data_IF_752768597226
#
_entry.id   IF_752768597226
#
_cell.length_a   1.000
_cell.length_b   1.000
_cell.length_c   1.000
_cell.angle_alpha   90.00
_cell.angle_beta   90.00
_cell.angle_gamma   90.00
#
_symmetry.space_group_name_H-M   'P 1'
#
loop_
_entity.id
_entity.type
_entity.pdbx_description
1 polymer ?
#
# COMPACT_ATOMS: atom_id res chain seq x y z
N UNK A 1 8.68 -49.23 13.00
CA UNK A 1 9.64 -48.23 12.84
C UNK A 1 9.99 -48.55 11.08
N UNK A 2 9.05 -47.99 10.71
CA UNK A 2 9.34 -47.63 9.39
C UNK A 2 9.57 -45.77 9.09
N UNK A 3 10.57 -45.71 8.31
CA UNK A 3 10.62 -45.04 7.80
C UNK A 3 10.22 -44.81 6.33
N UNK A 4 10.12 -43.63 6.50
CA UNK A 4 9.11 -43.44 4.97
C UNK A 4 10.35 -42.71 4.15
N UNK A 5 10.05 -42.96 2.68
CA UNK A 5 11.19 -42.57 1.81
C UNK A 5 10.88 -40.58 2.04
N UNK A 6 12.10 -39.71 2.02
CA UNK A 6 11.54 -38.64 1.50
C UNK A 6 11.31 -38.29 -0.28
N UNK A 7 10.82 -36.90 -0.30
CA UNK A 7 10.18 -36.98 -1.53
C UNK A 7 11.23 -36.40 -2.46
N UNK A 8 12.62 -36.33 -1.83
CA UNK A 8 13.30 -36.08 -2.45
C UNK A 8 14.32 -37.36 -3.10
N UNK A 9 14.17 -38.33 -1.93
CA UNK A 9 14.79 -39.59 -2.51
C UNK A 9 13.98 -40.54 -3.36
N UNK A 10 12.59 -40.08 -3.34
CA UNK A 10 11.44 -40.89 -4.10
C UNK A 10 11.89 -40.52 -5.58
N UNK A 11 12.21 -38.87 -6.08
CA UNK A 11 12.62 -38.46 -7.08
C UNK A 11 13.99 -39.31 -7.47
N UNK A 12 14.85 -39.22 -7.13
CA UNK A 12 16.25 -39.63 -7.49
C UNK A 12 15.93 -41.10 -6.94
N UNK A 13 14.64 -42.08 -7.35
CA UNK A 13 15.08 -43.51 -7.22
C UNK A 13 15.03 -43.74 -8.80
N UNK A 14 15.32 -45.58 -9.05
CA UNK A 14 14.75 -45.90 -10.11
C UNK A 14 13.07 -45.88 -10.27
N UNK A 15 12.56 -46.15 -9.06
CA UNK A 15 11.42 -45.87 -9.25
C UNK A 15 10.47 -44.79 -9.67
N UNK A 16 10.94 -43.57 -9.16
CA UNK A 16 10.38 -42.44 -9.80
C UNK A 16 10.50 -42.42 -10.72
N UNK A 17 12.10 -42.50 -11.68
CA UNK A 17 12.32 -42.32 -12.73
C UNK A 17 11.55 -43.06 -13.81
N UNK A 18 10.74 -44.17 -13.82
CA UNK A 18 10.22 -45.23 -13.98
C UNK A 18 8.71 -45.09 -14.59
N UNK A 19 8.30 -44.40 -13.11
CA UNK A 19 7.20 -43.55 -13.22
C UNK A 19 6.68 -42.42 -14.11
N UNK A 20 7.78 -41.72 -13.90
CA UNK A 20 7.33 -40.74 -15.06
C UNK A 20 7.89 -41.00 -16.33
N UNK A 21 8.59 -41.95 -16.65
CA UNK A 21 8.70 -42.69 -17.92
C UNK A 21 7.16 -43.29 -18.46
N UNK A 22 6.63 -43.87 -17.60
CA UNK A 22 5.26 -44.75 -17.94
C UNK A 22 4.34 -43.54 -18.16
N UNK A 23 4.43 -42.61 -17.68
CA UNK A 23 3.27 -41.83 -17.88
C UNK A 23 3.42 -40.41 -19.67
N UNK A 24 4.44 -41.35 -20.28
CA UNK A 24 4.96 -40.55 -22.04
C UNK A 24 5.67 -39.34 -21.71
N UNK A 25 5.62 -39.09 -20.61
CA UNK A 25 6.22 -37.49 -20.49
C UNK A 25 7.83 -37.34 -20.57
N UNK A 26 8.41 -37.11 -22.07
CA UNK A 26 9.57 -36.96 -22.35
C UNK A 26 9.84 -35.57 -21.79
N UNK A 27 10.80 -35.68 -20.63
CA UNK A 27 11.77 -34.63 -19.70
C UNK A 27 12.39 -34.38 -21.20
N UNK A 28 11.61 -33.47 -21.87
CA UNK A 28 12.36 -32.38 -22.89
C UNK A 28 13.08 -31.38 -21.94
N UNK A 29 14.12 -31.23 -21.66
CA UNK A 29 14.40 -29.63 -21.18
C UNK A 29 14.20 -28.80 -21.96
N UNK A 30 13.46 -28.41 -22.27
CA UNK A 30 12.43 -26.75 -22.78
C UNK A 30 13.60 -25.80 -22.44
N UNK A 31 14.90 -25.55 -22.92
CA UNK A 31 15.46 -24.45 -22.59
C UNK A 31 14.17 -23.46 -23.06
N UNK A 32 13.99 -22.84 -21.95
CA UNK A 32 12.90 -21.64 -21.95
C UNK A 32 13.83 -20.54 -22.85
N UNK A 33 13.43 -20.34 -24.18
CA UNK A 33 14.35 -19.29 -25.11
C UNK A 33 13.73 -18.03 -24.32
N UNK A 34 13.82 -17.76 -23.54
CA UNK A 34 13.34 -16.14 -23.29
C UNK A 34 13.28 -16.02 -21.51
N UNK A 35 14.50 -16.63 -20.91
CA UNK A 35 15.45 -15.93 -19.92
C UNK A 35 15.84 -14.63 -20.52
N UNK A 36 14.82 -13.88 -20.76
CA UNK A 36 15.36 -11.82 -20.72
C UNK A 36 16.92 -12.26 -19.59
N UNK A 37 17.97 -11.18 -19.72
CA UNK A 37 18.80 -10.84 -18.91
C UNK A 37 18.40 -11.34 -17.36
N UNK A 38 19.17 -11.70 -16.43
CA UNK A 38 19.12 -11.87 -14.73
C UNK A 38 18.87 -10.67 -14.34
N UNK A 39 17.60 -10.25 -13.98
CA UNK A 39 16.92 -9.03 -13.65
C UNK A 39 18.00 -8.40 -12.47
N UNK A 40 18.84 -7.52 -12.27
CA UNK A 40 19.38 -7.40 -11.11
C UNK A 40 18.32 -6.99 -9.57
N UNK A 41 18.82 -7.47 -8.88
CA UNK A 41 18.00 -7.24 -8.04
C UNK A 41 17.62 -5.69 -7.37
N UNK A 42 15.98 -5.52 -7.35
CA UNK A 42 15.80 -4.17 -7.10
C UNK A 42 15.61 -3.98 -5.36
N UNK A 43 16.48 -2.51 -5.12
CA UNK A 43 16.36 -2.55 -3.42
C UNK A 43 15.39 -1.21 -3.57
N UNK A 44 14.06 -2.11 -2.24
CA UNK A 44 12.80 -1.62 -2.33
C UNK A 44 12.72 -0.86 -0.48
N UNK A 45 12.35 0.24 -0.33
CA UNK A 45 12.50 0.91 1.00
C UNK A 45 11.06 1.48 1.43
N UNK A 46 10.79 1.17 2.75
CA UNK A 46 9.83 1.66 3.20
C UNK A 46 10.37 3.08 4.59
N UNK A 47 9.51 4.16 4.66
CA UNK A 47 9.87 4.90 5.59
C UNK A 47 8.47 5.01 6.21
N UNK A 48 9.33 4.38 7.72
CA UNK A 48 7.99 4.57 9.02
C UNK A 48 8.57 6.15 9.32
N UNK A 49 7.20 7.00 9.94
CA UNK A 49 7.15 7.98 10.53
C UNK A 49 6.06 8.13 11.60
N UNK A 50 5.75 7.81 12.70
CA UNK A 50 4.62 8.37 13.40
C UNK A 50 5.03 9.69 13.96
N UNK A 51 6.27 10.26 13.99
CA UNK A 51 5.94 11.77 14.56
C UNK A 51 7.17 12.58 13.29
N UNK A 52 6.54 13.60 13.53
CA UNK A 52 7.24 14.25 12.82
C UNK A 52 7.62 16.14 13.66
N UNK A 53 9.00 15.87 13.69
CA UNK A 53 9.61 16.98 14.92
C UNK A 53 9.11 18.14 14.68
N UNK A 54 8.45 18.30 13.81
CA UNK A 54 8.29 20.05 13.37
C UNK A 54 7.36 20.16 13.95
N UNK A 55 6.48 19.92 14.24
CA UNK A 55 4.69 20.51 14.31
C UNK A 55 4.60 21.11 15.51
N UNK A 56 4.36 22.44 15.62
CA UNK A 56 3.49 22.49 17.16
C UNK A 56 2.04 22.33 16.92
N UNK A 57 1.90 21.47 17.30
CA UNK A 57 0.75 20.65 17.43
C UNK A 57 -0.45 21.58 17.49
N UNK A 58 -0.72 22.40 18.83
CA UNK A 58 -1.73 23.46 18.90
C UNK A 58 -2.04 24.66 17.62
N UNK A 59 -1.14 25.34 17.22
CA UNK A 59 -0.99 26.35 15.88
C UNK A 59 -1.71 25.43 14.83
N UNK A 60 -1.45 24.55 15.18
CA UNK A 60 -1.70 23.76 13.36
C UNK A 60 -2.92 22.85 13.47
N UNK A 61 -3.64 23.16 14.84
CA UNK A 61 -4.59 22.35 14.13
C UNK A 61 -6.00 23.00 14.90
N UNK A 62 -6.64 22.52 13.87
CA UNK A 62 -7.97 23.98 13.91
C UNK A 62 -9.33 24.23 14.82
N UNK A 63 -8.82 22.73 15.43
CA UNK A 63 -9.54 22.74 17.57
C UNK A 63 -9.22 23.72 18.21
N UNK A 64 -7.81 24.16 18.23
CA UNK A 64 -7.01 24.85 19.28
C UNK A 64 -7.50 26.73 18.78
N UNK A 65 -7.64 27.10 20.01
CA UNK A 65 -7.70 29.01 19.60
C UNK A 65 -7.21 29.08 19.50
N UNK A 66 -5.42 28.52 19.09
CA UNK A 66 -3.69 29.01 19.07
C UNK A 66 -4.13 28.68 17.71
N UNK A 67 -5.06 27.88 16.87
CA UNK A 67 -4.73 28.15 15.51
C UNK A 67 -4.25 29.12 14.97
N UNK A 68 -3.79 28.65 13.81
CA UNK A 68 -2.92 29.56 12.78
C UNK A 68 -2.90 29.07 11.43
N UNK A 69 -3.24 29.47 10.47
CA UNK A 69 -3.28 29.16 9.05
C UNK A 69 -1.81 29.29 8.26
N UNK A 70 -1.32 30.52 8.71
CA UNK A 70 0.18 30.49 8.51
C UNK A 70 0.90 29.55 9.25
N UNK A 71 1.01 28.87 10.18
CA UNK A 71 1.59 28.12 11.07
C UNK A 71 1.22 26.54 9.77
N UNK A 72 0.17 26.31 10.01
CA UNK A 72 -0.45 25.36 9.15
C UNK A 72 0.55 25.08 7.94
N UNK A 73 0.40 26.30 7.10
CA UNK A 73 0.56 26.21 5.78
C UNK A 73 2.30 26.01 6.09
N UNK A 74 2.91 26.73 7.33
CA UNK A 74 4.82 26.52 6.83
C UNK A 74 4.96 25.05 6.97
N UNK A 75 4.50 24.40 8.24
CA UNK A 75 3.95 23.37 8.73
C UNK A 75 4.55 22.09 7.20
N UNK A 76 3.42 21.99 6.52
CA UNK A 76 3.52 21.53 5.15
C UNK A 76 5.20 21.24 4.79
N UNK A 77 5.53 22.44 4.32
CA UNK A 77 7.03 22.99 3.91
C UNK A 77 7.55 22.37 4.85
N UNK A 78 7.89 22.32 6.15
CA UNK A 78 8.75 21.80 6.67
C UNK A 78 8.57 20.35 6.89
N UNK A 79 7.53 19.77 6.83
CA UNK A 79 7.14 18.17 6.64
C UNK A 79 7.79 17.77 5.43
N UNK A 80 7.40 18.32 4.24
CA UNK A 80 7.85 17.97 3.09
C UNK A 80 9.57 17.72 3.44
N UNK A 81 10.25 19.33 3.74
CA UNK A 81 11.63 19.24 3.42
C UNK A 81 12.11 17.87 4.86
N UNK A 82 11.88 17.71 6.12
CA UNK A 82 11.98 16.46 7.05
C UNK A 82 11.71 15.06 5.94
N UNK A 83 11.11 14.75 5.23
CA UNK A 83 10.98 13.59 4.07
C UNK A 83 12.25 13.93 3.00
N UNK A 84 12.05 15.30 2.90
CA UNK A 84 13.36 15.23 1.62
C UNK A 84 14.51 14.47 2.48
N UNK A 85 14.83 15.10 3.61
CA UNK A 85 16.34 14.05 4.17
C UNK A 85 16.34 12.56 4.04
N UNK A 86 15.32 12.14 4.65
CA UNK A 86 14.48 11.05 4.74
C UNK A 86 15.02 10.22 3.04
N UNK A 87 14.74 10.88 2.25
CA UNK A 87 14.70 9.78 1.14
C UNK A 87 16.26 10.45 0.59
N UNK A 88 16.77 11.27 0.70
CA UNK A 88 17.98 11.75 0.66
C UNK A 88 19.03 10.65 1.30
N UNK A 89 18.54 9.99 2.50
CA UNK A 89 19.23 8.98 3.31
C UNK A 89 18.97 7.52 2.52
N UNK A 90 18.11 7.40 1.81
CA UNK A 90 17.18 5.98 0.79
C UNK A 90 18.20 6.12 -0.38
N UNK A 91 18.59 7.61 -1.00
CA UNK A 91 19.56 7.20 -1.82
C UNK A 91 20.86 6.81 -2.15
N UNK A 92 21.04 7.08 -0.45
CA UNK A 92 22.72 7.09 -0.03
C UNK A 92 22.22 5.10 0.06
N UNK A 93 21.74 4.92 0.35
CA UNK A 93 21.60 3.63 0.29
C UNK A 93 21.38 2.60 -1.05
N UNK A 94 20.81 3.78 -2.34
CA UNK A 94 21.18 3.54 -3.67
C UNK A 94 19.48 2.32 -3.62
N UNK A 95 18.70 2.68 -3.19
CA UNK A 95 17.40 2.75 -3.22
C UNK A 95 16.57 2.84 -4.27
N UNK A 96 16.28 1.77 -4.82
CA UNK A 96 15.05 1.90 -6.45
C UNK A 96 13.70 2.47 -6.04
N UNK A 97 13.17 2.26 -5.22
CA UNK A 97 11.70 2.85 -4.94
C UNK A 97 11.75 3.07 -3.22
N UNK A 98 11.00 3.60 -2.90
CA UNK A 98 10.71 4.37 -1.89
C UNK A 98 9.32 4.32 -1.16
N UNK A 99 8.69 3.69 -0.17
CA UNK A 99 7.32 4.47 0.03
C UNK A 99 7.65 4.66 1.26
N UNK A 100 6.45 6.17 1.21
CA UNK A 100 6.33 6.73 2.39
C UNK A 100 5.32 6.53 2.91
N UNK A 101 4.95 7.13 4.63
CA UNK A 101 3.31 7.30 4.94
C UNK A 101 2.55 7.78 4.21
N UNK A 102 1.05 7.50 4.41
CA UNK A 102 -0.32 7.86 4.32
C UNK A 102 0.08 9.43 5.17
N UNK A 103 -0.95 10.44 4.49
CA UNK A 103 -1.01 11.72 4.72
C UNK A 103 0.52 12.47 5.89
N UNK A 104 1.39 11.97 4.96
CA UNK A 104 3.22 12.38 5.48
C UNK A 104 2.96 13.83 6.16
N UNK A 105 2.30 14.85 5.71
CA UNK A 105 1.96 16.12 5.78
C UNK A 105 1.19 16.42 7.44
N UNK A 106 0.08 15.06 7.51
CA UNK A 106 -0.86 14.87 8.66
C UNK A 106 -1.92 15.94 8.65
N UNK A 107 -2.76 16.70 7.14
CA UNK A 107 -3.77 17.34 7.02
C UNK A 107 -5.09 16.47 8.16
N UNK A 108 -5.11 15.25 8.17
CA UNK A 108 -6.25 14.77 8.90
C UNK A 108 -7.33 15.04 9.83
N UNK A 109 -6.36 15.77 11.22
CA UNK A 109 -7.04 16.75 11.79
C UNK A 109 -7.68 17.90 11.17
N UNK A 110 -7.48 18.71 9.98
CA UNK A 110 -8.11 19.78 9.66
C UNK A 110 -9.39 18.67 8.68
N UNK A 111 -8.94 18.31 8.06
CA UNK A 111 -10.73 17.27 6.93
C UNK A 111 -11.35 17.08 7.96
N UNK A 112 -11.09 16.46 8.97
CA UNK A 112 -12.67 16.59 10.17
C UNK A 112 -12.91 17.44 10.68
N UNK A 113 -11.91 18.85 10.82
CA UNK A 113 -12.63 19.83 10.97
C UNK A 113 -13.75 20.65 9.78
N UNK A 114 -15.42 20.62 10.31
CA UNK A 114 -16.56 20.70 9.24
C UNK A 114 -16.96 22.29 10.12
N UNK A 115 -16.34 22.76 11.30
CA UNK A 115 -16.63 24.37 11.03
C UNK A 115 -16.20 25.71 10.42
N UNK A 116 -15.34 25.28 9.55
CA UNK A 116 -14.69 25.87 8.06
C UNK A 116 -13.72 25.06 7.65
N UNK A 117 -14.62 24.42 6.23
CA UNK A 117 -13.99 23.54 5.81
C UNK A 117 -12.98 24.53 4.75
N UNK A 118 -13.34 25.31 4.66
CA UNK A 118 -12.16 26.24 3.59
C UNK A 118 -10.91 25.85 4.26
N UNK A 119 -10.17 25.45 5.60
CA UNK A 119 -9.03 25.19 6.07
C UNK A 119 -8.30 24.10 5.45
N UNK A 120 -8.97 22.94 5.17
CA UNK A 120 -8.89 21.85 4.68
C UNK A 120 -8.41 21.87 3.57
N UNK A 121 -9.11 23.02 2.81
CA UNK A 121 -9.37 22.80 1.54
C UNK A 121 -7.88 23.69 0.87
N UNK A 122 -7.76 24.89 1.15
CA UNK A 122 -6.40 25.88 1.16
C UNK A 122 -4.88 24.85 1.46
N UNK A 123 -5.26 24.14 2.58
CA UNK A 123 -4.24 23.28 2.79
C UNK A 123 -3.61 22.21 2.19
N UNK A 124 -5.19 21.70 1.27
CA UNK A 124 -4.76 20.95 0.02
C UNK A 124 -4.47 21.32 -1.06
N UNK A 125 -4.84 22.85 -1.34
CA UNK A 125 -4.20 23.35 -2.44
C UNK A 125 -2.33 23.88 -2.11
N UNK A 126 -1.85 24.20 -1.22
CA UNK A 126 -0.77 23.91 -0.90
C UNK A 126 -0.06 23.10 -0.92
N UNK A 127 -0.44 21.92 -0.57
CA UNK A 127 0.30 20.80 -0.77
C UNK A 127 0.24 20.02 -2.48
N UNK A 128 -0.98 20.23 -2.84
CA UNK A 128 -1.10 19.89 -4.15
C UNK A 128 -0.30 20.39 -5.24
N UNK A 129 0.09 21.76 -4.84
CA UNK A 129 1.44 22.90 -5.75
C UNK A 129 2.58 22.15 -5.49
N UNK A 130 2.71 22.15 -3.95
CA UNK A 130 4.41 21.87 -3.58
C UNK A 130 4.87 20.49 -3.70
N UNK A 131 3.68 19.63 -3.39
CA UNK A 131 4.60 17.50 -3.38
C UNK A 131 4.94 17.37 -4.71
N UNK A 132 4.47 17.73 -6.12
CA UNK A 132 4.79 16.80 -7.02
C UNK A 132 6.33 17.69 -7.34
N UNK A 133 6.60 19.20 -6.95
CA UNK A 133 7.53 19.65 -7.68
C UNK A 133 8.97 19.25 -6.43
N UNK A 134 8.58 19.16 -5.21
CA UNK A 134 9.26 18.92 -4.26
C UNK A 134 10.36 17.14 -4.28
N UNK A 135 9.25 16.36 -4.08
CA UNK A 135 9.22 15.13 -4.10
C UNK A 135 9.74 14.68 -5.79
N UNK A 136 9.45 15.15 -7.09
CA UNK A 136 9.91 15.19 -8.23
C UNK A 136 11.71 15.70 -8.21
N UNK A 137 11.53 16.21 -7.65
CA UNK A 137 13.02 16.79 -7.86
C UNK A 137 13.79 16.08 -6.87
N UNK A 138 13.10 15.46 -5.69
CA UNK A 138 13.89 14.30 -4.80
C UNK A 138 13.75 12.57 -5.17
N UNK A 139 13.23 12.53 -5.85
CA UNK A 139 13.23 11.48 -6.94
C UNK A 139 13.94 11.48 -8.11
N UNK A 140 14.24 12.52 -8.56
CA UNK A 140 15.03 12.71 -10.00
C UNK A 140 16.56 13.12 -9.40
N UNK A 141 17.00 13.60 -8.40
CA UNK A 141 18.26 13.70 -7.41
C UNK A 141 18.99 12.46 -6.78
N UNK A 142 18.35 11.72 -6.43
CA UNK A 142 18.12 10.22 -5.86
C UNK A 142 18.34 8.91 -6.85
N UNK A 143 18.02 9.65 -8.42
CA UNK A 143 17.79 8.75 -9.13
C UNK A 143 16.41 6.77 -9.04
N UNK A 144 15.61 7.77 -7.93
CA UNK A 144 14.52 6.53 -7.45
C UNK A 144 13.32 6.70 -7.36
N UNK A 145 12.55 5.62 -7.84
CA UNK A 145 10.85 6.06 -7.36
C UNK A 145 10.51 6.30 -6.29
N UNK A 146 9.50 6.78 -5.85
CA UNK A 146 9.30 7.56 -4.92
C UNK A 146 7.89 7.56 -4.94
N UNK A 147 6.81 6.31 -3.99
CA UNK A 147 5.54 6.35 -3.83
C UNK A 147 5.17 7.36 -2.64
N UNK A 148 4.06 8.52 -2.36
CA UNK A 148 3.76 9.74 -2.01
C UNK A 148 2.18 9.41 -1.78
N UNK A 149 2.05 8.95 -0.51
CA UNK A 149 0.37 9.72 -0.61
C UNK A 149 0.00 10.99 0.34
N UNK A 150 -1.00 11.66 0.00
CA UNK A 150 -1.55 12.96 0.63
C UNK A 150 -2.71 13.17 -0.10
N UNK A 151 -3.48 14.26 0.18
CA UNK A 151 -4.86 14.88 -0.20
C UNK A 151 -4.18 15.71 -1.51
N UNK A 152 -4.79 15.48 -2.38
CA UNK A 152 -4.74 16.28 -3.63
C UNK A 152 -5.76 16.80 -4.10
N UNK A 153 -5.51 18.19 -4.81
CA UNK A 153 -7.05 18.64 -5.14
C UNK A 153 -7.00 18.53 -7.11
N UNK A 154 -7.87 17.73 -7.66
CA UNK A 154 -8.03 17.76 -9.25
C UNK A 154 -9.64 18.57 -9.72
N UNK A 155 -9.31 19.43 -10.55
CA UNK A 155 -10.53 20.44 -10.52
C UNK A 155 -11.15 20.70 -9.10
N UNK A 156 -11.93 20.59 -8.52
CA UNK A 156 -12.99 21.02 -7.43
C UNK A 156 -12.70 20.19 -6.35
N UNK A 157 -12.51 19.09 -6.82
CA UNK A 157 -12.34 17.14 -6.18
C UNK A 157 -11.20 17.24 -5.38
N UNK A 158 -11.41 16.93 -4.01
CA UNK A 158 -9.78 16.41 -3.04
C UNK A 158 -10.05 14.71 -3.05
N UNK A 159 -9.22 14.58 -3.35
CA UNK A 159 -8.59 12.70 -3.46
C UNK A 159 -7.54 12.73 -2.48
N UNK A 160 -8.17 11.30 -1.78
CA UNK A 160 -6.63 10.84 -1.16
C UNK A 160 -6.00 10.07 -2.00
N UNK A 161 -4.77 10.25 -2.43
CA UNK A 161 -3.60 9.97 -3.41
C UNK A 161 -2.42 9.85 -3.08
N UNK A 162 -2.23 8.56 -4.12
CA UNK A 162 -0.56 7.96 -3.72
C UNK A 162 -0.13 8.33 -5.35
N UNK A 163 0.79 9.09 -5.55
CA UNK A 163 1.48 9.57 -6.29
C UNK A 163 2.91 8.53 -6.98
N UNK A 164 3.40 7.94 -7.72
CA UNK A 164 4.23 7.42 -8.12
C UNK A 164 5.58 8.60 -9.03
N UNK A 165 5.77 9.11 -8.45
CA UNK A 165 7.18 9.62 -8.96
C UNK A 165 8.12 8.77 -9.45
N UNK A 166 8.70 9.40 -11.11
CA UNK A 166 9.80 8.41 -11.64
C UNK A 166 11.11 8.76 -11.58
N UNK A 167 12.43 8.27 -11.83
CA UNK A 167 13.83 8.42 -11.36
C UNK A 167 14.03 9.79 -12.53
N UNK A 168 13.34 10.37 -13.33
CA UNK A 168 13.61 12.26 -14.21
C UNK A 168 13.03 12.86 -13.18
N UNK A 169 12.15 12.53 -12.45
CA UNK A 169 11.42 13.59 -11.90
C UNK A 169 9.47 13.83 -11.78
N UNK A 170 9.44 13.00 -12.92
CA UNK A 170 8.04 12.82 -13.65
C UNK A 170 7.09 12.07 -12.87
N UNK A 171 6.12 12.45 -13.20
CA UNK A 171 4.53 11.69 -12.34
C UNK A 171 4.38 10.67 -13.07
N UNK A 172 4.83 9.69 -13.08
CA UNK A 172 4.70 8.07 -13.55
C UNK A 172 3.32 8.13 -13.41
N UNK A 173 2.95 7.98 -12.69
CA UNK A 173 1.28 7.59 -12.14
C UNK A 173 0.33 7.75 -11.02
N UNK A 174 -0.92 7.91 -10.59
CA UNK A 174 -1.52 8.12 -9.60
C UNK A 174 -2.70 7.21 -9.10
N UNK A 175 -2.51 7.35 -7.95
CA UNK A 175 -3.71 5.90 -7.38
C UNK A 175 -4.81 7.00 -6.34
N UNK A 176 -5.94 7.00 -6.50
CA UNK A 176 -7.19 8.12 -5.74
C UNK A 176 -7.26 6.45 -4.75
N UNK A 177 -7.87 6.69 -3.69
CA UNK A 177 -8.00 6.04 -2.48
C UNK A 177 -9.63 5.68 -2.99
N UNK A 178 -9.70 4.68 -2.76
CA UNK A 178 -11.25 3.51 -3.59
C UNK A 178 -11.99 3.72 -2.02
N UNK A 179 -11.53 3.04 -0.92
CA UNK A 179 -12.15 2.65 0.33
C UNK A 179 -11.94 4.04 1.17
N UNK A 180 -13.00 4.56 1.50
CA UNK A 180 -12.63 5.89 2.15
C UNK A 180 -13.30 5.11 3.88
N UNK A 181 -12.78 5.27 4.46
CA UNK A 181 -13.01 5.04 6.17
C UNK A 181 -14.10 6.40 6.20
N UNK A 182 -15.03 6.65 7.14
CA UNK A 182 -16.43 6.90 7.31
C UNK A 182 -15.63 8.99 7.22
N UNK A 183 -14.79 9.17 8.52
CA UNK A 183 -14.34 10.72 8.17
C UNK A 183 -13.27 11.34 6.91
N UNK A 184 -13.12 10.52 6.11
CA UNK A 184 -12.81 10.75 5.02
C UNK A 184 -14.28 11.17 3.56
N UNK A 185 -15.08 10.43 3.72
CA UNK A 185 -16.28 10.53 3.18
C UNK A 185 -16.72 12.22 3.20
N UNK A 186 -16.10 13.12 4.19
CA UNK A 186 -17.14 14.52 4.50
C UNK A 186 -16.35 15.22 3.44
N UNK A 187 -15.21 15.37 3.10
CA UNK A 187 -14.07 15.74 2.33
C UNK A 187 -13.80 15.56 1.08
N UNK A 188 -13.52 14.04 1.03
CA UNK A 188 -12.97 13.60 -0.02
C UNK A 188 -13.73 12.60 -0.66
N UNK A 189 -13.35 12.47 -2.24
CA UNK A 189 -14.05 12.00 -2.75
C UNK A 189 -13.48 10.00 -3.03
N UNK A 190 -13.99 9.35 -3.12
CA UNK A 190 -13.38 8.11 -3.72
C UNK A 190 -12.96 8.06 -5.03
N UNK A 191 -12.00 6.80 -5.11
CA UNK A 191 -11.41 6.48 -6.10
C UNK A 191 -12.33 5.53 -7.10
N UNK A 192 -11.52 5.37 -8.46
CA UNK A 192 -12.44 4.35 -9.39
C UNK A 192 -12.38 3.01 -9.95
N UNK A 193 -10.52 3.08 -9.31
CA UNK A 193 -9.90 1.85 -10.34
C UNK A 193 -8.82 1.49 -9.26
N UNK A 194 -8.20 0.67 -9.69
CA UNK A 194 -6.80 -0.33 -9.09
C UNK A 194 -5.56 -0.25 -10.36
N UNK A 195 -4.97 0.80 -10.83
CA UNK A 195 -4.18 0.52 -11.99
C UNK A 195 -2.85 0.21 -11.04
N UNK A 196 -1.93 -0.65 -12.57
CA UNK A 196 -0.55 -0.78 -12.12
C UNK A 196 -0.34 -0.13 -13.44
N UNK A 197 1.03 0.85 -12.97
CA UNK A 197 1.91 1.66 -13.67
C UNK A 197 3.30 0.42 -14.33
N UNK A 198 3.78 0.40 -15.33
CA UNK A 198 4.73 0.08 -15.78
C UNK A 198 6.09 1.09 -15.63
N UNK A 199 7.58 0.06 -15.10
CA UNK A 199 8.49 1.31 -14.57
C UNK A 199 9.62 0.42 -15.08
N UNK A 200 11.02 0.61 -14.81
CA UNK A 200 12.42 -0.07 -15.57
C UNK A 200 12.26 -1.19 -14.32
N UNK A 201 11.80 -1.29 -13.12
CA UNK A 201 12.04 -2.07 -12.22
C UNK A 201 10.66 -3.01 -12.30
N UNK A 202 10.22 -3.20 -12.79
CA UNK A 202 8.52 -3.98 -12.92
C UNK A 202 7.33 -3.15 -12.69
N UNK A 203 6.52 -3.31 -12.53
CA UNK A 203 4.82 -3.30 -12.58
C UNK A 203 4.55 -2.62 -10.97
N UNK A 204 4.19 -1.45 -10.91
CA UNK A 204 4.06 -1.44 -9.54
C UNK A 204 2.18 -0.84 -9.52
N UNK A 205 2.27 -1.52 -8.37
CA UNK A 205 0.34 -0.95 -8.05
C UNK A 205 0.13 -0.33 -6.84
N UNK A 206 -0.17 0.02 -6.03
CA UNK A 206 -0.53 1.38 -5.38
C UNK A 206 -2.03 0.69 -4.51
N UNK A 207 -2.18 0.83 -2.74
CA UNK A 207 -3.04 1.12 -2.25
C UNK A 207 -3.02 1.98 -1.17
N UNK A 208 -3.88 2.43 -0.72
CA UNK A 208 -4.02 3.42 0.68
C UNK A 208 -4.52 2.43 1.75
N UNK A 209 -4.39 2.61 3.15
CA UNK A 209 -5.03 2.64 4.18
C UNK A 209 -6.18 1.21 4.51
N UNK A 210 -7.01 2.06 4.32
CA UNK A 210 -8.25 1.22 4.33
C UNK A 210 -8.48 -0.05 3.24
N UNK A 211 -8.15 0.73 1.95
CA UNK A 211 -7.92 -0.50 1.24
C UNK A 211 -7.50 -2.04 1.45
N UNK A 212 -6.83 -2.06 2.43
CA UNK A 212 -5.97 -3.53 2.78
C UNK A 212 -7.03 -4.66 3.81
N UNK A 213 -8.32 -3.63 3.95
CA UNK A 213 -9.48 -4.48 4.53
C UNK A 213 -10.29 -5.47 3.64
N UNK A 214 -9.83 -5.14 2.23
CA UNK A 214 -10.75 -5.93 1.06
C UNK A 214 -9.78 -6.47 0.26
N UNK A 215 -9.79 -8.36 0.33
CA UNK A 215 -8.57 -8.92 -0.79
C UNK A 215 -8.66 -8.08 -2.11
N UNK A 216 -9.97 -8.07 -2.46
CA UNK A 216 -10.05 -7.44 -3.57
C UNK A 216 -9.39 -6.76 -4.60
N UNK A 217 -8.65 -5.91 -3.63
CA UNK A 217 -8.20 -4.30 -3.66
C UNK A 217 -6.88 -4.82 -4.39
N UNK A 218 -5.97 -6.07 -3.79
CA UNK A 218 -4.77 -6.74 -4.16
C UNK A 218 -4.95 -7.44 -4.91
N UNK A 219 -5.83 -8.04 -5.27
CA UNK A 219 -5.92 -8.52 -6.59
C UNK A 219 -6.65 -8.27 -7.67
N UNK A 220 -7.20 -6.76 -7.65
CA UNK A 220 -7.26 -5.78 -9.09
C UNK A 220 -5.98 -5.42 -9.26
N UNK A 221 -5.46 -4.79 -8.44
CA UNK A 221 -3.93 -4.52 -8.91
C UNK A 221 -3.31 -5.78 -9.31
N UNK A 222 -2.86 -6.70 -8.83
CA UNK A 222 -2.16 -7.71 -9.22
C UNK A 222 -3.08 -8.01 -10.60
N UNK A 223 -4.33 -8.54 -10.71
CA UNK A 223 -4.79 -8.68 -12.49
C UNK A 223 -4.25 -7.40 -13.32
N UNK A 224 -4.12 -6.18 -13.07
CA UNK A 224 -3.82 -5.23 -13.83
C UNK A 224 -2.19 -5.10 -13.82
N UNK A 225 -1.74 -6.15 -13.56
CA UNK A 225 -0.40 -6.85 -13.70
C UNK A 225 0.87 -6.10 -12.31
N UNK A 226 0.26 -5.42 -11.61
CA UNK A 226 1.23 -5.56 -9.93
C UNK A 226 2.50 -6.58 -9.99
N UNK A 227 3.34 -6.27 -9.67
CA UNK A 227 4.07 -7.20 -9.35
C UNK A 227 4.93 -6.93 -7.82
N UNK A 228 4.94 -5.51 -7.61
CA UNK A 228 4.89 -4.76 -6.32
C UNK A 228 3.58 -4.09 -6.06
N UNK A 229 3.24 -4.20 -4.62
CA UNK A 229 2.18 -3.01 -4.43
C UNK A 229 2.68 -2.50 -3.20
N UNK A 230 2.89 -1.08 -3.69
CA UNK A 230 3.45 -0.04 -2.33
C UNK A 230 1.46 0.36 -1.42
N UNK A 231 1.80 0.30 -0.07
CA UNK A 231 0.76 0.39 0.80
C UNK A 231 0.76 1.48 1.69
N UNK A 232 0.89 2.85 1.28
CA UNK A 232 1.28 3.97 2.30
C UNK A 232 -0.58 3.65 3.53
N UNK A 233 0.43 3.90 4.68
CA UNK A 233 -1.31 3.31 5.42
C UNK A 233 -0.98 4.79 7.04
N UNK A 234 -1.88 5.83 7.26
CA UNK A 234 -1.91 6.31 8.43
C UNK A 234 -2.12 5.76 9.85
N UNK A 235 -2.13 4.25 10.09
CA UNK A 235 -2.55 3.34 11.08
C UNK A 235 -1.41 2.31 11.28
N UNK A 236 -1.48 1.72 12.38
CA UNK A 236 -0.54 0.57 12.66
C UNK A 236 -1.27 -0.19 12.24
N UNK A 237 -0.46 -1.68 11.09
CA UNK A 237 -1.04 -2.63 10.50
C UNK A 237 -0.14 -3.67 11.22
N UNK A 238 -1.68 -4.95 11.06
CA UNK A 238 -0.29 -6.06 11.90
C UNK A 238 -0.05 -6.70 10.47
N UNK A 239 0.99 -7.61 10.52
CA UNK A 239 1.41 -7.90 9.47
C UNK A 239 0.71 -9.02 9.01
N UNK A 240 -0.23 -9.75 9.93
CA UNK A 240 -1.24 -10.53 8.99
C UNK A 240 -1.69 -10.22 7.69
N UNK A 241 -2.31 -9.43 7.68
CA UNK A 241 -2.72 -8.49 6.11
C UNK A 241 -1.80 -8.27 5.42
N UNK A 242 -0.81 -7.57 5.57
CA UNK A 242 0.15 -7.66 4.62
C UNK A 242 0.67 -9.11 4.28
N UNK A 243 1.44 -9.66 4.77
CA UNK A 243 1.58 -11.30 4.80
C UNK A 243 0.75 -12.06 3.34
N UNK A 244 -0.45 -12.05 4.13
CA UNK A 244 -1.41 -13.18 2.93
C UNK A 244 -1.76 -12.06 2.15
N UNK A 245 -1.99 -10.42 1.69
CA UNK A 245 -2.53 -10.20 0.26
C UNK A 245 -0.79 -10.52 -0.48
N UNK A 246 0.09 -10.34 0.13
CA UNK A 246 1.52 -10.68 -0.73
C UNK A 246 1.45 -12.09 -0.81
N UNK A 247 1.22 -13.12 -0.47
CA UNK A 247 1.00 -14.60 -0.88
C UNK A 247 -0.19 -14.73 -2.16
N UNK A 248 -1.17 -14.31 -1.55
CA UNK A 248 -2.49 -14.68 -2.09
C UNK A 248 -2.25 -13.93 -3.50
N UNK A 249 -1.86 -12.78 -3.82
CA UNK A 249 -1.42 -11.98 -5.06
C UNK A 249 -0.27 -12.57 -5.81
N UNK A 250 0.69 -13.34 -4.68
CA UNK A 250 2.11 -13.49 -5.41
C UNK A 250 2.57 -11.88 -6.11
N UNK A 251 2.61 -11.41 -4.99
CA UNK A 251 3.66 -9.97 -5.12
C UNK A 251 4.22 -9.81 -3.98
N UNK A 252 5.35 -8.89 -4.35
CA UNK A 252 6.08 -8.21 -3.20
C UNK A 252 5.11 -6.98 -2.49
N UNK A 253 4.75 -6.87 -1.42
CA UNK A 253 4.20 -6.07 -0.53
C UNK A 253 4.98 -5.35 0.43
N UNK A 254 5.04 -3.88 0.03
CA UNK A 254 5.37 -3.20 1.01
C UNK A 254 5.05 -1.75 1.44
N UNK A 255 4.52 -1.97 2.90
CA UNK A 255 3.78 -1.11 3.78
C UNK A 255 5.03 0.49 4.21
N UNK A 256 4.25 1.20 4.00
CA UNK A 256 4.45 2.54 4.51
C UNK A 256 3.90 2.72 5.72
N UNK A 257 4.10 2.64 7.46
CA UNK A 257 3.11 3.08 8.10
C UNK A 257 3.17 3.64 9.41
N UNK A 258 2.60 4.27 10.09
CA UNK A 258 3.22 5.25 11.26
C UNK A 258 3.93 4.13 12.46
N UNK A 259 3.45 3.19 12.11
CA UNK A 259 4.25 1.64 13.33
C UNK A 259 4.53 0.46 12.49
N UNK A 260 5.57 -0.29 12.80
CA UNK A 260 4.92 -1.49 11.85
C UNK A 260 5.32 -1.65 10.22
N UNK A 261 5.91 -0.72 10.10
CA UNK A 261 6.32 -0.64 8.52
C UNK A 261 7.44 -1.83 7.93
N UNK A 262 7.44 -2.45 6.56
CA UNK A 262 7.51 -3.66 6.21
C UNK A 262 7.25 -3.98 4.83
N UNK A 263 8.61 -4.86 4.77
CA UNK A 263 8.67 -5.33 3.23
C UNK A 263 8.55 -6.99 2.98
N UNK A 264 7.33 -7.44 2.30
CA UNK A 264 7.07 -9.04 2.01
C UNK A 264 7.30 -9.50 0.97
N UNK A 265 7.54 -10.69 0.94
CA UNK A 265 7.99 -11.39 -0.06
C UNK A 265 6.74 -11.79 -0.93
N UNK A 266 5.96 -12.32 -2.15
CA UNK A 266 5.59 -13.41 -2.41
C UNK A 266 5.14 -14.51 -1.57
N UNK A 267 5.90 -14.73 -0.62
CA UNK A 267 5.94 -16.30 0.16
C UNK A 267 4.91 -16.09 1.23
N UNK A 268 5.38 -14.40 1.40
CA UNK A 268 4.67 -14.10 3.28
C UNK A 268 5.78 -13.74 3.89
N UNK A 269 7.09 -13.82 3.63
CA UNK A 269 8.56 -13.83 4.24
C UNK A 269 8.34 -12.28 4.65
N UNK A 270 8.69 -12.02 5.76
CA UNK A 270 8.83 -10.12 5.98
C UNK A 270 10.44 -10.57 5.87
N UNK A 271 10.58 -9.63 4.89
CA UNK A 271 12.23 -9.76 4.25
C UNK A 271 12.86 -8.09 5.11
N UNK A 272 12.00 -7.18 5.66
CA UNK A 272 12.60 -6.11 6.27
C UNK A 272 11.02 -5.65 7.12
N UNK A 273 11.80 -5.25 8.66
CA UNK A 273 10.52 -4.96 9.31
C UNK A 273 11.00 -3.60 10.11
N UNK A 274 10.96 -2.21 10.47
CA UNK A 274 10.66 -1.30 11.26
C UNK A 274 10.66 -1.51 12.35
N UNK A 275 9.75 -1.97 12.92
CA UNK A 275 9.24 -2.69 14.17
C UNK A 275 8.64 -1.12 15.10
N UNK A 276 9.17 -0.78 15.75
CA UNK A 276 8.98 0.07 16.99
C UNK A 276 10.07 1.63 16.92
N UNK A 277 10.88 1.61 15.75
CA UNK A 277 11.74 2.25 15.50
C UNK A 277 11.07 3.83 14.52
N UNK A 278 11.56 4.53 15.15
CA UNK A 278 10.93 5.73 14.75
C UNK A 278 11.13 7.20 14.86
N UNK A 279 11.86 8.30 13.54
CA UNK A 279 11.80 7.11 12.57
C UNK A 279 12.53 6.28 12.00
N UNK A 280 12.15 5.29 11.08
CA UNK A 280 13.46 4.18 10.33
C UNK A 280 12.80 4.17 9.17
N UNK A 281 14.38 3.85 8.26
CA UNK A 281 14.40 3.46 7.05
C UNK A 281 15.11 2.28 6.50
N UNK A 282 13.88 0.87 6.43
CA UNK A 282 14.45 -0.27 5.94
C UNK A 282 14.07 -0.12 4.80
N UNK A 283 15.32 -1.78 4.18
CA UNK A 283 15.11 -1.98 2.85
C UNK A 283 15.42 -3.27 2.63
N UNK A 284 15.10 -3.76 1.74
CA UNK A 284 15.48 -5.23 0.93
C UNK A 284 15.71 -5.28 -0.21
N UNK A 285 16.53 -6.07 -0.58
CA UNK A 285 17.22 -6.14 -2.01
C UNK A 285 16.48 -7.30 -2.95
N UNK A 286 15.01 -6.91 -3.65
CA UNK A 286 13.74 -7.69 -4.25
C UNK A 286 14.04 -8.33 -5.45
N UNK A 287 13.66 -9.75 -6.01
CA UNK A 287 13.82 -10.09 -7.68
C UNK A 287 12.43 -9.64 -7.82
N UNK A 288 11.95 -8.67 -8.21
CA UNK A 288 10.88 -8.49 -8.88
C UNK A 288 9.52 -9.03 -9.35
N UNK A 289 10.51 -9.91 -9.98
CA UNK A 289 9.97 -11.24 -11.28
C UNK A 289 9.95 -12.92 -10.74
N UNK A 290 10.28 -12.65 -8.93
CA UNK A 290 10.27 -14.04 -8.19
C UNK A 290 8.86 -13.97 -8.43
N UNK A 291 8.52 -15.11 -9.21
CA UNK A 291 6.82 -15.39 -8.77
C UNK A 291 7.12 -17.01 -9.07
N UNK A 292 8.12 -17.84 -8.73
CA UNK A 292 8.42 -19.25 -8.68
C UNK A 292 7.91 -19.62 -7.61
N UNK A 293 7.21 -20.74 -7.92
CA UNK A 293 6.77 -21.67 -6.55
C UNK A 293 7.60 -22.81 -6.31
N UNK A 294 8.45 -22.46 -5.34
CA UNK A 294 9.00 -23.14 -5.01
C UNK A 294 7.90 -24.50 -3.78
N UNK A 295 8.33 -25.55 -4.50
CA UNK A 295 7.71 -26.90 -3.47
C UNK A 295 6.42 -26.72 -2.84
N UNK A 296 5.70 -25.52 -2.98
CA UNK A 296 4.04 -25.82 -2.47
C UNK A 296 2.85 -26.78 -3.25
N UNK A 297 3.15 -26.55 -4.71
CA UNK A 297 1.83 -27.37 -5.40
C UNK A 297 3.16 -28.33 -6.60
N UNK A 298 3.61 -29.37 -6.31
CA UNK A 298 4.27 -30.37 -6.84
C UNK A 298 3.78 -30.86 -8.40
N UNK A 299 2.68 -31.53 -7.38
CA UNK A 299 1.61 -31.89 -8.02
C UNK A 299 1.23 -31.08 -9.73
N UNK A 300 0.44 -29.98 -9.44
CA UNK A 300 0.22 -28.90 -10.30
C UNK A 300 1.11 -28.81 -11.58
N UNK A 301 2.39 -28.76 -11.02
CA UNK A 301 3.96 -28.19 -11.88
C UNK A 301 3.85 -29.36 -12.82
N UNK A 302 3.77 -30.88 -12.23
CA UNK A 302 3.68 -32.13 -12.94
C UNK A 302 2.56 -32.13 -14.06
N UNK A 303 1.55 -31.68 -13.81
CA UNK A 303 0.59 -31.75 -14.87
C UNK A 303 0.26 -30.64 -15.62
N UNK A 304 0.68 -29.17 -15.09
CA UNK A 304 0.37 -28.55 -16.06
C UNK A 304 1.64 -28.18 -17.02
N UNK A 305 2.68 -28.33 -16.29
CA UNK A 305 4.02 -27.72 -16.80
C UNK A 305 4.38 -26.28 -16.42
N UNK A 306 3.61 -25.09 -15.64
CA UNK A 306 3.68 -24.06 -15.29
C UNK A 306 4.28 -23.84 -13.96
N UNK A 307 5.74 -23.09 -14.18
CA UNK A 307 6.08 -23.17 -12.83
C UNK A 307 5.69 -21.94 -12.37
N UNK A 308 5.27 -20.72 -12.71
CA UNK A 308 5.31 -19.64 -12.63
C UNK A 308 3.51 -19.69 -12.01
N UNK A 309 3.68 -18.76 -10.79
CA UNK A 309 2.71 -19.00 -9.85
C UNK A 309 1.47 -17.98 -10.54
N UNK A 310 1.44 -17.03 -10.97
CA UNK A 310 0.99 -15.61 -11.33
C UNK A 310 0.43 -16.91 -12.81
N UNK A 311 1.03 -16.93 -13.80
CA UNK A 311 0.84 -17.74 -14.56
C UNK A 311 -0.27 -18.97 -14.54
N UNK A 312 -0.27 -19.05 -13.80
CA UNK A 312 -0.87 -20.57 -13.13
C UNK A 312 -1.91 -20.02 -12.56
N UNK A 313 -2.04 -19.26 -11.52
CA UNK A 313 -3.31 -18.54 -10.97
C UNK A 313 -3.77 -17.54 -12.30
N UNK A 314 -3.81 -16.65 -13.10
CA UNK A 314 -4.23 -16.63 -14.56
C UNK A 314 -5.20 -17.69 -14.83
N UNK A 315 -4.47 -18.79 -15.40
CA UNK A 315 -4.53 -19.68 -16.31
C UNK A 315 -5.65 -20.60 -16.02
N UNK A 316 -5.65 -20.96 -14.36
CA UNK A 316 -6.96 -21.52 -13.50
C UNK A 316 -7.99 -20.79 -13.22
N UNK A 317 -8.01 -19.60 -12.98
CA UNK A 317 -9.24 -19.06 -12.53
C UNK A 317 -10.40 -19.14 -13.59
N UNK A 318 -11.38 -19.23 -12.34
CA UNK A 318 -12.81 -19.02 -13.20
C UNK A 318 -13.73 -18.19 -12.37
N UNK A 319 -13.31 -17.00 -13.53
CA UNK A 319 -13.70 -15.57 -13.10
C UNK A 319 -15.24 -15.32 -13.40
N UNK A 320 -15.82 -16.31 -14.70
CA UNK A 320 -17.45 -16.71 -14.53
C UNK A 320 -18.10 -17.00 -13.29
N UNK A 321 -17.35 -17.64 -12.51
CA UNK A 321 -17.89 -18.01 -10.82
C UNK A 321 -18.13 -16.96 -9.90
N UNK A 322 -17.57 -15.53 -10.27
CA UNK A 322 -17.41 -14.88 -9.34
C UNK A 322 -18.11 -13.56 -9.43
N UNK A 323 -19.13 -13.84 -10.20
CA UNK A 323 -20.29 -12.52 -10.47
C UNK A 323 -20.78 -12.14 -9.26
N UNK A 324 -20.91 -12.57 -8.04
CA UNK A 324 -21.49 -12.21 -6.73
C UNK A 324 -20.33 -11.32 -6.00
N UNK A 325 -18.90 -11.02 -6.32
CA UNK A 325 -18.18 -10.17 -5.95
C UNK A 325 -18.54 -8.83 -6.22
N UNK A 326 -18.97 -9.16 -7.99
CA UNK A 326 -19.71 -7.90 -8.83
C UNK A 326 -20.86 -7.07 -8.45
N UNK A 327 -21.64 -8.68 -7.76
CA UNK A 327 -23.42 -8.01 -7.40
C UNK A 327 -23.38 -6.88 -5.92
N UNK A 328 -23.94 -5.68 -6.78
CA UNK A 328 -24.05 -4.48 -5.50
C UNK A 328 -25.61 -5.03 -4.30
N UNK A 329 -25.99 -6.04 -4.68
CA UNK A 329 -27.11 -6.79 -3.75
C UNK A 329 -26.80 -8.23 -3.38
N UNK A 330 -25.79 -8.76 -3.33
CA UNK A 330 -25.20 -9.83 -3.03
C UNK A 330 -26.40 -10.89 -1.89
N UNK A 331 -26.39 -12.07 -1.97
CA UNK A 331 -27.38 -12.43 -0.99
C UNK A 331 -27.04 -12.13 0.66
N UNK A 332 -25.59 -12.04 1.42
CA UNK A 332 -25.16 -11.62 2.21
C UNK A 332 -26.08 -10.44 2.59
N UNK A 333 -26.36 -8.88 1.56
CA UNK A 333 -26.83 -7.84 1.75
C UNK A 333 -28.45 -8.25 2.77
N UNK A 334 -29.16 -9.10 2.47
CA UNK A 334 -30.46 -9.51 2.77
C UNK A 334 -30.14 -9.90 4.48
N UNK A 335 -29.16 -10.35 5.12
CA UNK A 335 -28.99 -10.44 6.49
C UNK A 335 -28.66 -8.98 7.38
N UNK A 336 -28.65 -8.27 6.90
CA UNK A 336 -27.96 -6.73 7.55
C UNK A 336 -29.14 -5.88 6.51
N UNK A 337 -29.85 -4.67 7.49
CA UNK A 337 -30.29 -3.78 7.02
C UNK A 337 -29.65 -2.86 6.47
N UNK A 338 -29.94 -2.09 5.44
CA UNK A 338 -29.70 -0.81 4.63
C UNK A 338 -29.08 0.14 5.96
N UNK A 339 -27.69 0.00 6.06
CA UNK A 339 -27.44 1.04 7.01
C UNK A 339 -26.31 1.44 7.16
N UNK A 340 -25.96 2.57 7.54
CA UNK A 340 -24.92 2.77 8.37
C UNK A 340 -23.50 3.40 8.47
N UNK A 341 -23.17 3.56 6.69
CA UNK A 341 -22.20 4.75 6.67
C UNK A 341 -23.09 6.08 7.10
N UNK A 342 -22.75 6.66 7.92
CA UNK A 342 -23.28 7.50 8.28
C UNK A 342 -22.91 9.24 6.97
N UNK A 343 -23.68 8.50 6.30
CA UNK A 343 -24.19 9.60 4.80
C UNK A 343 -24.58 10.86 4.85
N UNK A 344 -25.62 10.57 5.75
CA UNK A 344 -26.90 11.70 5.66
C UNK A 344 -26.07 12.86 6.86
N UNK A 345 -26.69 14.23 6.36
CA UNK A 345 -26.17 15.91 6.93
C UNK A 345 -26.36 15.28 8.70
N UNK A 346 -27.41 14.79 8.89
CA UNK A 346 -27.69 14.81 10.22
C UNK A 346 -26.82 13.75 11.20
N UNK A 347 -26.19 12.23 10.35
CA UNK A 347 -24.81 11.22 10.97
C UNK A 347 -23.88 12.23 10.98
N UNK A 348 -23.54 12.81 10.41
CA UNK A 348 -22.11 13.77 10.02
C UNK A 348 -22.23 14.66 11.04
N UNK A 349 -23.37 15.58 10.95
CA UNK A 349 -23.24 16.24 12.53
C UNK A 349 -23.49 16.13 13.53
N UNK A 350 -23.55 14.85 13.90
CA UNK A 350 -23.66 13.88 15.37
C UNK A 350 -22.42 13.22 15.33
N UNK A 351 -21.88 13.01 14.41
CA UNK A 351 -20.25 12.21 14.69
C UNK A 351 -19.57 13.65 14.66
N UNK A 352 -19.29 14.51 14.07
CA UNK A 352 -18.59 15.42 14.45
C UNK A 352 -18.90 15.92 15.41
N UNK A 353 -19.98 16.76 16.06
CA UNK A 353 -19.65 17.43 17.17
C UNK A 353 -19.08 16.39 18.44
N UNK A 354 -19.26 14.72 18.40
CA UNK A 354 -18.66 13.97 19.33
C UNK A 354 -17.15 14.24 19.43
N UNK A 355 -16.49 14.24 17.87
CA UNK A 355 -15.29 14.18 17.29
C UNK A 355 -14.72 15.62 18.23
N UNK A 356 -15.42 16.54 17.84
CA UNK A 356 -14.97 18.28 18.21
C UNK A 356 -14.73 17.90 19.95
N UNK A 357 -15.39 17.55 20.85
CA UNK A 357 -15.52 17.39 22.07
C UNK A 357 -14.75 16.43 22.56
N UNK A 358 -14.82 15.60 22.04
CA UNK A 358 -12.90 14.79 22.08
C UNK A 358 -11.98 15.32 21.52
N UNK A 359 -11.64 16.12 20.72
CA UNK A 359 -10.22 16.80 20.01
C UNK A 359 -10.25 17.89 21.01
N UNK A 360 -11.44 18.84 21.45
CA UNK A 360 -11.05 20.06 22.50
C UNK A 360 -11.15 19.26 23.85
N UNK A 361 -10.92 18.22 24.49
CA UNK A 361 -10.72 17.38 25.44
C UNK A 361 -9.01 16.91 25.58
N UNK A 362 -8.72 16.59 24.80
CA UNK A 362 -7.16 16.19 24.33
C UNK A 362 -6.68 17.54 24.26
N UNK A 363 -6.78 18.57 23.23
CA UNK A 363 -6.19 19.50 24.08
C UNK A 363 -5.95 20.20 25.10
N UNK A 364 -7.43 19.92 25.77
CA UNK A 364 -6.80 20.41 27.42
C UNK A 364 -6.19 19.48 28.53
N UNK A 365 -5.69 17.95 27.98
CA UNK A 365 -4.50 16.90 28.53
C UNK A 365 -5.80 16.12 28.96
N UNK A 366 -7.25 16.09 28.75
CA UNK A 366 -7.81 15.51 29.15
C UNK A 366 -7.68 13.89 28.44
N UNK A 367 -8.43 12.83 29.36
CA UNK A 367 -8.37 11.20 28.95
C UNK A 367 -9.60 11.24 27.99
N UNK A 368 -9.25 10.90 26.93
CA UNK A 368 -10.41 10.63 25.77
C UNK A 368 -10.20 8.96 25.61
N UNK A 369 -11.56 8.00 25.36
CA UNK A 369 -11.73 7.02 25.04
C UNK A 369 -11.03 6.53 23.84
N UNK A 370 -10.19 5.54 23.57
CA UNK A 370 -8.87 5.05 22.59
C UNK A 370 -9.32 5.22 20.98
N UNK A 371 -10.46 5.25 20.69
CA UNK A 371 -11.43 5.53 19.41
C UNK A 371 -11.36 7.01 19.02
N UNK A 372 -11.18 8.00 19.97
CA UNK A 372 -11.74 9.59 19.52
C UNK A 372 -10.17 9.81 19.90
N UNK A 373 -8.94 9.15 19.54
CA UNK A 373 -7.48 9.54 19.93
C UNK A 373 -7.20 9.55 18.15
N UNK A 374 -7.84 9.50 17.03
CA UNK A 374 -6.84 9.84 15.89
C UNK A 374 -8.10 10.71 15.17
#
# INVERSE_FOLDING_TARGET
MGGGVTRREFIRSAAGAAFIASLGMSVTSSKSTGRGKMHDKVRVATIQSNHVPTCDGLKTNPFSDDFSMDDLLQSIERRIAWYEELLDQAGRERCDLVVITEDFTRLSSCMTYLDDRSIFRTAVERQTSLIPERLGEASKRNSMFIVACYYALEGDTIYNVADLFGRRGELVGRYRKVHLPQYELWQVAAGDSFPAFETDIGWIGMLICYDQMWPESAACCTMNGAQVICHPSAASLTDYHMRTRAKDNQVHYISSTWMNSMIVSPRAEILANAEKRDPAIVWADVDVQDATMADEFFWEYLYSGIQDHKERHLKFRRPETYRVLTDPHPPLADQYPPGGVANTPEAIAEVYRKHKEARQKILRGEKVPYHWRW
#
